data_IF_706353097467
#
_entry.id   IF_706353097467
#
_cell.length_a   1.000
_cell.length_b   1.000
_cell.length_c   1.000
_cell.angle_alpha   90.00
_cell.angle_beta   90.00
_cell.angle_gamma   90.00
#
_symmetry.space_group_name_H-M   'P 1'
#
loop_
_entity.id
_entity.type
_entity.pdbx_description
1 polymer ?
#
# COMPACT_ATOMS: atom_id res chain seq x y z
N UNK A 1 -15.96 -3.78 33.86
CA UNK A 1 -16.46 -3.07 31.99
C UNK A 1 -15.60 -2.06 31.58
N UNK A 2 -15.72 -0.64 32.18
CA UNK A 2 -14.66 0.31 31.89
C UNK A 2 -13.66 0.21 31.94
N UNK A 3 -12.46 -0.40 32.73
CA UNK A 3 -11.62 -0.68 32.49
C UNK A 3 -10.91 -1.94 31.15
N UNK A 4 -11.75 -2.68 30.89
CA UNK A 4 -11.61 -3.68 29.73
C UNK A 4 -11.47 -2.57 28.49
N UNK A 5 -12.86 -1.88 28.65
CA UNK A 5 -12.80 -1.10 27.43
C UNK A 5 -11.74 -0.04 26.99
N UNK A 6 -10.89 0.74 28.25
CA UNK A 6 -9.85 1.63 28.55
C UNK A 6 -8.55 0.52 27.57
N UNK A 7 -8.58 -0.38 28.63
CA UNK A 7 -7.68 -1.38 28.26
C UNK A 7 -7.24 -1.85 26.62
N UNK A 8 -8.47 -2.42 26.34
CA UNK A 8 -8.72 -2.53 25.07
C UNK A 8 -8.70 -1.12 23.81
N UNK A 9 -8.81 0.02 24.53
CA UNK A 9 -8.39 1.27 23.72
C UNK A 9 -7.26 1.95 23.53
N UNK A 10 -6.37 1.52 24.68
CA UNK A 10 -4.80 1.05 24.60
C UNK A 10 -4.25 0.71 23.93
N UNK A 11 -4.57 -0.66 23.42
CA UNK A 11 -4.05 -1.96 22.81
C UNK A 11 -4.45 -1.62 21.23
N UNK A 12 -5.52 -1.11 20.73
CA UNK A 12 -5.81 -0.83 19.54
C UNK A 12 -4.46 0.41 19.29
N UNK A 13 -4.63 1.51 19.80
CA UNK A 13 -3.54 2.70 19.61
C UNK A 13 -2.58 2.24 19.66
N UNK A 14 -1.84 1.38 20.44
CA UNK A 14 -0.22 0.62 20.04
C UNK A 14 -0.25 -0.39 18.69
N UNK A 15 -1.26 -0.96 18.29
CA UNK A 15 -0.60 -1.68 17.04
C UNK A 15 -1.65 -0.99 16.31
N UNK A 16 -2.36 0.43 16.10
CA UNK A 16 -2.06 1.47 15.01
C UNK A 16 -0.93 2.11 15.13
N UNK A 17 0.00 2.45 15.64
CA UNK A 17 1.42 3.22 15.62
C UNK A 17 2.50 2.51 15.36
N UNK A 18 2.23 1.05 15.76
CA UNK A 18 3.29 -0.24 15.47
C UNK A 18 2.56 -0.26 13.63
N UNK A 19 1.54 -0.41 13.28
CA UNK A 19 1.20 -0.36 12.00
C UNK A 19 1.77 0.49 10.82
N UNK A 20 1.81 1.78 11.21
CA UNK A 20 2.10 2.75 11.22
C UNK A 20 3.97 2.65 10.79
N UNK A 21 4.18 2.66 11.74
CA UNK A 21 5.72 2.09 11.75
C UNK A 21 6.26 1.40 10.66
N UNK A 22 5.50 0.01 10.78
CA UNK A 22 5.97 -1.13 9.88
C UNK A 22 5.62 -0.60 8.42
N UNK A 23 4.59 0.21 7.98
CA UNK A 23 4.33 0.41 7.05
C UNK A 23 5.85 1.41 6.69
N UNK A 24 6.11 2.34 7.52
CA UNK A 24 6.83 3.17 7.08
C UNK A 24 8.53 2.84 6.56
N UNK A 25 8.68 1.68 7.56
CA UNK A 25 9.98 0.88 7.29
C UNK A 25 10.00 0.09 6.39
N UNK A 26 9.12 -0.88 5.62
CA UNK A 26 8.66 -1.55 4.54
C UNK A 26 9.12 -1.04 3.20
N UNK A 27 9.67 0.39 2.96
CA UNK A 27 10.06 0.89 1.90
C UNK A 27 9.05 0.99 1.14
N UNK A 28 7.77 0.24 1.27
CA UNK A 28 6.70 0.81 0.06
C UNK A 28 6.44 2.33 0.15
N UNK A 29 6.34 2.51 -1.16
CA UNK A 29 5.50 3.95 -1.28
C UNK A 29 3.95 3.91 -0.54
N UNK A 30 3.91 5.02 -0.35
CA UNK A 30 2.43 5.67 0.28
C UNK A 30 1.81 5.50 -0.53
N UNK A 31 -0.34 4.90 -0.17
CA UNK A 31 -0.92 4.29 -1.23
C UNK A 31 -1.17 2.91 -0.67
N UNK A 32 -2.17 2.69 -1.75
CA UNK A 32 -2.64 1.23 -2.15
C UNK A 32 -1.97 0.74 -3.06
N UNK A 33 -0.81 -0.19 -2.57
CA UNK A 33 0.01 -1.26 -3.70
C UNK A 33 -1.31 -2.01 -4.55
N UNK A 34 -1.34 -1.56 -5.86
CA UNK A 34 -2.65 -2.53 -6.50
C UNK A 34 -1.81 -3.46 -7.82
N UNK A 35 -0.53 -3.20 -7.52
CA UNK A 35 0.40 -4.41 -8.73
C UNK A 35 1.37 -4.59 -8.51
N UNK A 36 2.10 -5.82 -8.36
CA UNK A 36 3.30 -6.02 -8.17
C UNK A 36 3.75 -6.71 -9.74
N UNK A 37 5.06 -6.75 -9.71
CA UNK A 37 5.74 -8.10 -10.51
C UNK A 37 5.72 -9.15 -10.37
N UNK A 38 5.89 -9.59 -9.21
CA UNK A 38 5.38 -11.07 -8.82
C UNK A 38 4.28 -11.34 -9.25
N UNK A 39 3.59 -12.26 -10.04
CA UNK A 39 2.62 -13.25 -10.70
C UNK A 39 1.43 -13.38 -9.77
N UNK A 40 1.69 -12.82 -8.33
CA UNK A 40 0.60 -12.95 -7.24
C UNK A 40 -0.52 -12.24 -7.39
N UNK A 41 -0.59 -10.95 -7.62
CA UNK A 41 -1.63 -10.16 -8.77
C UNK A 41 -1.57 -10.26 -10.33
N UNK A 42 -2.82 -10.01 -10.40
CA UNK A 42 -3.42 -10.07 -11.94
C UNK A 42 -2.98 -9.92 -13.27
N UNK A 43 -3.09 -10.46 -13.86
CA UNK A 43 -2.04 -9.71 -15.48
C UNK A 43 -2.26 -8.17 -15.83
N UNK A 44 -1.35 -7.20 -16.26
CA UNK A 44 -1.37 -6.39 -16.91
C UNK A 44 -2.23 -6.38 -17.99
N UNK A 45 -3.28 -6.08 -18.09
CA UNK A 45 -4.17 -6.11 -19.21
C UNK A 45 -3.96 -5.51 -20.81
N UNK A 46 -3.33 -4.12 -20.18
CA UNK A 46 -2.46 -3.24 -21.12
C UNK A 46 -1.15 -2.70 -21.14
N UNK A 47 -0.75 -2.21 -21.85
CA UNK A 47 0.75 -1.66 -21.73
C UNK A 47 0.59 -0.69 -20.95
N UNK A 48 1.48 -0.17 -19.81
CA UNK A 48 1.53 1.05 -18.82
C UNK A 48 2.80 1.98 -19.53
N UNK A 49 2.07 3.01 -19.39
CA UNK A 49 2.37 4.15 -20.74
C UNK A 49 2.67 5.32 -19.90
N UNK A 50 3.93 5.61 -19.65
CA UNK A 50 4.48 6.84 -19.27
C UNK A 50 4.26 8.17 -20.13
N UNK A 51 3.53 8.27 -20.76
CA UNK A 51 3.90 9.39 -21.72
C UNK A 51 4.25 10.55 -21.87
N UNK A 52 4.34 11.17 -20.15
CA UNK A 52 5.58 12.37 -20.28
C UNK A 52 6.91 12.12 -20.73
N UNK A 53 7.47 10.72 -20.35
CA UNK A 53 8.90 9.85 -20.85
C UNK A 53 8.76 9.16 -22.19
N UNK A 54 7.63 9.13 -23.04
CA UNK A 54 7.66 8.10 -24.05
C UNK A 54 8.12 6.38 -23.36
N UNK A 55 8.06 6.53 -22.27
CA UNK A 55 7.86 4.68 -21.62
C UNK A 55 7.02 4.21 -21.85
N UNK A 56 7.13 2.92 -21.53
CA UNK A 56 6.41 1.56 -22.16
C UNK A 56 7.43 0.57 -21.31
N UNK A 57 6.50 -0.77 -20.53
CA UNK A 57 7.06 -1.49 -19.63
C UNK A 57 6.21 -1.96 -18.44
N UNK A 58 6.86 -2.71 -17.89
CA UNK A 58 6.27 -3.71 -16.51
C UNK A 58 6.74 -3.00 -15.36
N UNK A 59 6.60 -2.41 -14.66
CA UNK A 59 7.30 -1.64 -13.16
C UNK A 59 6.82 -2.97 -12.36
N UNK A 60 7.95 -2.68 -11.27
CA UNK A 60 8.17 -3.69 -10.35
C UNK A 60 6.49 -3.70 -9.49
N UNK A 61 6.01 -2.58 -9.45
CA UNK A 61 4.28 -1.84 -8.86
C UNK A 61 4.00 -1.51 -9.49
N UNK A 62 2.99 -0.99 -8.72
CA UNK A 62 1.75 0.10 -9.43
C UNK A 62 1.38 0.48 -8.06
N UNK A 63 0.86 2.23 -7.88
CA UNK A 63 0.51 2.38 -6.54
C UNK A 63 -1.14 3.28 -6.52
N UNK A 64 -1.88 2.98 -5.93
CA UNK A 64 -3.14 3.90 -6.24
C UNK A 64 -3.23 4.99 -5.36
N UNK A 65 -3.48 5.74 -5.46
CA UNK A 65 -3.60 7.14 -4.46
C UNK A 65 -4.79 8.49 -5.14
N UNK A 66 -5.74 8.35 -4.00
CA UNK A 66 -6.99 8.97 -4.09
C UNK A 66 -8.05 8.39 -5.88
N UNK A 67 -7.83 7.15 -5.89
CA UNK A 67 -8.44 6.59 -7.05
C UNK A 67 -7.50 6.66 -8.40
N UNK A 68 -6.37 7.46 -8.65
CA UNK A 68 -5.58 7.61 -9.62
C UNK A 68 -4.17 6.50 -9.28
N UNK A 69 -4.13 5.65 -10.47
CA UNK A 69 -2.78 5.24 -10.90
C UNK A 69 -1.59 5.68 -11.02
#
# INVERSE_FOLDING_TARGET
>A
MLYLSLFLLILAIVFLLQGDRQHRESGLPGGRVVYTDTRAWGEVEKPLIYAELGLTGKPDYLVERHGKI
#
